data_IF_782968469114
#
_entry.id   IF_782968469114
#
_cell.length_a   1.000
_cell.length_b   1.000
_cell.length_c   1.000
_cell.angle_alpha   90.00
_cell.angle_beta   90.00
_cell.angle_gamma   90.00
#
_symmetry.space_group_name_H-M   'P 1'
#
loop_
_entity.id
_entity.type
_entity.pdbx_description
1 polymer ?
#
# COMPACT_ATOMS: atom_id res chain seq x y z
N UNK A 1 -7.14 10.09 15.64
CA UNK A 1 -6.36 9.07 15.69
C UNK A 1 -6.30 8.45 14.49
N UNK A 2 -5.40 8.41 13.95
CA UNK A 2 -5.81 7.36 12.19
C UNK A 2 -5.42 6.00 13.04
N UNK A 3 -6.32 5.49 12.04
CA UNK A 3 -6.22 3.91 12.36
C UNK A 3 -6.15 3.23 10.88
N UNK A 4 -5.05 1.94 10.71
CA UNK A 4 -5.19 1.41 9.74
C UNK A 4 -5.93 0.30 9.83
N UNK A 5 -7.01 -0.20 9.35
CA UNK A 5 -7.19 -1.47 9.39
C UNK A 5 -7.87 -2.42 7.93
N UNK A 6 -7.34 -3.82 8.18
CA UNK A 6 -7.46 -4.60 7.30
C UNK A 6 -8.94 -4.71 6.96
N UNK A 7 -9.75 -4.33 5.11
CA UNK A 7 -11.35 -4.67 5.19
C UNK A 7 -11.21 -5.98 4.49
N UNK A 8 -11.48 -7.12 5.60
CA UNK A 8 -11.10 -8.28 5.91
C UNK A 8 -13.04 -9.12 4.64
N UNK A 9 -13.97 -8.15 4.51
CA UNK A 9 -14.72 -8.37 3.91
C UNK A 9 -14.81 -9.21 2.36
N UNK A 10 -14.52 -10.32 1.63
CA UNK A 10 -14.45 -10.63 0.83
C UNK A 10 -15.42 -10.15 -0.43
N UNK A 11 -16.48 -10.04 -0.04
CA UNK A 11 -17.93 -9.92 -0.55
C UNK A 11 -17.91 -8.35 -0.54
N UNK A 12 -17.62 -7.83 -0.53
CA UNK A 12 -16.78 -6.15 -0.18
C UNK A 12 -16.10 -5.84 -1.32
N UNK A 13 -15.11 -6.53 -0.91
CA UNK A 13 -13.68 -6.59 -2.25
C UNK A 13 -14.56 -6.53 -3.59
N UNK A 14 -14.62 -7.94 -3.77
CA UNK A 14 -15.50 -8.24 -5.01
C UNK A 14 -16.25 -7.28 -5.60
N UNK A 15 -17.07 -6.42 -4.69
CA UNK A 15 -18.18 -5.70 -4.97
C UNK A 15 -17.29 -3.98 -5.38
N UNK A 16 -16.23 -4.33 -4.82
CA UNK A 16 -15.66 -2.71 -5.14
C UNK A 16 -14.30 -2.79 -6.48
N UNK A 17 -13.93 -4.12 -6.60
CA UNK A 17 -13.07 -4.49 -7.22
C UNK A 17 -13.45 -5.75 -8.59
N UNK A 18 -14.48 -5.25 -9.32
CA UNK A 18 -15.10 -7.01 -9.95
C UNK A 18 -14.24 -6.95 -11.09
N UNK A 19 -13.56 -6.05 -11.41
CA UNK A 19 -12.55 -6.89 -12.88
C UNK A 19 -11.35 -7.76 -12.23
N UNK A 20 -10.91 -7.85 -10.66
CA UNK A 20 -10.10 -8.58 -10.17
C UNK A 20 -10.39 -10.01 -9.58
N UNK A 21 -9.79 -10.99 -9.95
CA UNK A 21 -9.97 -11.90 -9.63
C UNK A 21 -9.27 -12.48 -8.47
N UNK A 22 -10.20 -12.21 -7.14
CA UNK A 22 -9.90 -12.31 -5.47
C UNK A 22 -9.28 -13.84 -5.47
N UNK A 23 -8.27 -14.64 -5.52
CA UNK A 23 -7.78 -15.78 -4.69
C UNK A 23 -7.72 -15.20 -3.35
N UNK A 24 -8.37 -16.37 -2.41
CA UNK A 24 -7.75 -15.70 -1.05
C UNK A 24 -6.37 -15.91 -0.46
N UNK A 25 -6.44 -14.85 0.51
CA UNK A 25 -4.56 -14.83 1.25
C UNK A 25 -3.95 -13.67 -0.07
N UNK A 26 -3.84 -13.37 -1.04
CA UNK A 26 -3.36 -12.48 -2.00
C UNK A 26 -3.59 -11.37 -2.06
N UNK A 27 -4.83 -10.89 -1.68
CA UNK A 27 -5.40 -9.48 -1.58
C UNK A 27 -5.54 -9.02 -0.29
N UNK A 28 -5.44 -7.70 -0.20
CA UNK A 28 -6.28 -7.06 1.22
C UNK A 28 -6.04 -5.62 0.99
N UNK A 29 -7.06 -5.02 1.37
CA UNK A 29 -7.48 -3.37 1.32
C UNK A 29 -7.21 -3.20 2.51
N UNK A 30 -5.96 -2.21 3.03
CA UNK A 30 -6.61 -1.36 4.23
C UNK A 30 -7.20 0.13 3.70
N UNK A 31 -8.04 0.23 5.05
CA UNK A 31 -8.63 1.69 5.47
C UNK A 31 -8.09 2.03 6.37
N UNK A 32 -8.48 3.62 6.14
CA UNK A 32 -7.77 4.84 7.31
C UNK A 32 -8.97 4.99 7.54
N UNK A 33 -8.85 4.61 9.45
CA UNK A 33 -10.34 5.46 9.95
C UNK A 33 -9.84 7.02 10.85
N UNK A 34 -10.98 7.94 11.06
CA UNK A 34 -10.40 8.99 11.72
C UNK A 34 -11.69 8.80 12.26
N UNK A 35 -11.90 9.13 13.75
CA UNK A 35 -12.87 9.49 14.62
C UNK A 35 -14.20 8.30 14.26
N UNK A 36 -14.06 7.32 13.71
CA UNK A 36 -15.31 5.90 12.82
C UNK A 36 -15.54 6.29 11.49
N UNK A 37 -14.87 7.53 10.70
CA UNK A 37 -14.88 7.13 9.54
C UNK A 37 -13.77 6.92 8.36
N UNK A 38 -14.32 6.35 7.34
CA UNK A 38 -13.16 5.88 6.47
C UNK A 38 -12.72 7.25 5.46
N UNK A 39 -11.75 7.87 5.93
CA UNK A 39 -11.16 8.81 5.23
C UNK A 39 -10.14 8.53 4.22
N UNK A 40 -9.73 7.14 3.89
CA UNK A 40 -9.07 6.69 2.66
C UNK A 40 -8.73 5.31 2.43
N UNK A 41 -8.26 4.43 1.15
CA UNK A 41 -8.06 3.46 1.48
C UNK A 41 -6.91 2.96 0.33
N UNK A 42 -6.17 2.10 0.23
CA UNK A 42 -5.46 1.08 -0.31
C UNK A 42 -5.79 -0.21 -0.86
N UNK A 43 -5.42 -0.85 -1.95
CA UNK A 43 -5.58 -2.10 -2.24
C UNK A 43 -3.81 -2.59 -2.27
N UNK A 44 -3.61 -3.89 -1.93
CA UNK A 44 -2.60 -4.54 -1.91
C UNK A 44 -2.82 -5.84 -2.82
N UNK A 45 -1.95 -6.35 -3.30
CA UNK A 45 -1.63 -7.68 -4.17
C UNK A 45 -0.66 -8.62 -4.22
N UNK A 46 -0.42 -9.33 -3.52
CA UNK A 46 0.80 -10.25 -3.50
C UNK A 46 0.56 -11.40 -4.51
N UNK A 47 1.77 -11.52 -5.74
CA UNK A 47 2.03 -12.68 -6.46
C UNK A 47 3.30 -12.87 -6.07
N UNK A 48 3.71 -14.10 -5.78
CA UNK A 48 5.32 -14.99 -5.67
C UNK A 48 5.97 -13.38 -4.58
N UNK A 49 7.22 -13.42 -5.13
CA UNK A 49 7.68 -12.41 -4.50
C UNK A 49 7.93 -10.61 -4.36
N UNK A 50 6.44 -10.35 -5.56
CA UNK A 50 5.92 -9.18 -5.32
C UNK A 50 4.70 -8.65 -4.93
N UNK A 51 4.83 -7.56 -4.42
CA UNK A 51 3.45 -6.53 -3.53
C UNK A 51 3.26 -5.51 -4.50
N UNK A 52 2.15 -5.97 -5.07
CA UNK A 52 1.74 -4.58 -6.05
C UNK A 52 0.49 -3.91 -5.55
N UNK A 53 0.49 -2.26 -5.19
CA UNK A 53 -0.06 -1.33 -4.35
C UNK A 53 -0.77 -0.61 -5.66
N UNK A 54 -2.17 -0.61 -5.22
CA UNK A 54 -2.99 0.18 -6.27
C UNK A 54 -3.68 1.04 -5.92
N UNK A 55 -5.33 1.49 -6.21
CA UNK A 55 -5.99 2.23 -5.74
C UNK A 55 -5.86 3.09 -4.55
N UNK A 56 -5.07 3.85 -4.75
CA UNK A 56 -4.87 4.97 -3.04
C UNK A 56 -5.52 5.68 -3.29
N UNK A 57 -6.98 5.90 -2.25
CA UNK A 57 -7.24 7.31 -2.46
C UNK A 57 -7.36 7.47 -0.76
N UNK A 58 -7.37 9.30 -0.46
CA UNK A 58 -7.21 9.81 0.95
C UNK A 58 -7.72 11.54 0.68
N UNK A 59 -8.56 11.53 1.50
CA UNK A 59 -8.69 13.17 1.51
C UNK A 59 -7.99 13.67 2.33
N UNK A 60 -7.59 12.50 4.01
CA UNK A 60 -6.16 13.26 4.86
C UNK A 60 -5.30 13.42 4.86
N UNK A 61 -4.62 13.34 3.58
CA UNK A 61 -3.55 14.12 3.08
C UNK A 61 -1.80 13.49 3.30
N UNK A 62 -1.35 13.39 3.42
CA UNK A 62 0.03 12.62 2.76
C UNK A 62 0.55 11.35 3.95
N UNK A 63 0.35 11.90 4.95
CA UNK A 63 0.58 11.10 6.23
C UNK A 63 -0.39 10.22 6.27
N UNK A 64 -1.54 10.09 5.85
CA UNK A 64 -2.45 8.78 5.85
C UNK A 64 -1.88 8.05 4.77
N UNK A 65 -1.67 8.84 3.59
CA UNK A 65 -1.02 7.92 2.24
C UNK A 65 0.24 6.94 2.95
N UNK A 66 0.43 7.63 3.41
CA UNK A 66 2.06 6.99 3.94
C UNK A 66 1.56 5.92 4.81
N UNK A 67 0.41 6.03 5.74
CA UNK A 67 0.51 4.74 6.49
C UNK A 67 -0.29 4.03 5.91
N UNK A 68 -1.25 4.37 5.07
CA UNK A 68 -2.20 3.31 4.00
C UNK A 68 -0.90 2.49 3.53
N UNK A 69 0.09 2.85 3.01
CA UNK A 69 0.98 2.43 1.99
C UNK A 69 1.91 1.74 2.72
N UNK A 70 2.73 2.01 4.10
CA UNK A 70 3.29 1.11 5.14
C UNK A 70 2.48 0.02 5.73
N UNK A 71 1.11 -0.18 5.65
CA UNK A 71 0.27 -1.32 6.21
C UNK A 71 0.25 -2.10 4.91
N UNK A 72 0.03 -1.76 3.80
CA UNK A 72 -0.22 -2.77 2.72
C UNK A 72 1.64 -3.64 2.53
N UNK A 73 2.72 -2.55 2.16
CA UNK A 73 3.82 -3.29 2.57
C UNK A 73 4.19 -4.51 3.41
N UNK A 74 3.85 -3.64 4.70
CA UNK A 74 4.13 -4.79 5.45
C UNK A 74 2.78 -6.47 5.20
N UNK A 75 1.70 -5.92 4.85
CA UNK A 75 0.90 -7.34 4.60
C UNK A 75 1.85 -8.05 3.15
N UNK A 76 2.40 -7.39 2.47
CA UNK A 76 2.81 -8.33 1.50
C UNK A 76 4.61 -8.99 2.33
N UNK A 77 5.09 -8.17 3.01
CA UNK A 77 6.17 -8.84 3.65
C UNK A 77 5.89 -9.99 4.74
N UNK A 78 4.98 -10.04 5.55
CA UNK A 78 3.83 -10.90 5.57
C UNK A 78 3.78 -12.26 5.41
N UNK A 79 3.79 -12.08 3.69
CA UNK A 79 3.12 -13.21 2.66
C UNK A 79 4.70 -13.34 1.97
N UNK A 80 5.55 -12.70 2.13
CA UNK A 80 6.66 -13.45 1.51
C UNK A 80 7.29 -12.18 0.33
N UNK A 81 6.74 -11.51 0.08
CA UNK A 81 7.11 -10.35 -0.49
C UNK A 81 8.19 -9.59 -0.28
N UNK A 82 8.85 -9.33 -1.76
CA UNK A 82 10.57 -8.62 -1.17
C UNK A 82 10.56 -7.31 -2.05
N UNK A 83 9.45 -6.95 -2.97
CA UNK A 83 9.56 -6.48 -4.07
C UNK A 83 8.15 -5.30 -4.03
N UNK A 84 8.01 -4.26 -4.17
CA UNK A 84 6.92 -3.59 -4.16
C UNK A 84 6.50 -3.10 -5.52
N UNK A 85 5.79 -2.88 -6.21
CA UNK A 85 5.85 -1.41 -7.40
C UNK A 85 4.01 -1.45 -7.12
N UNK A 86 4.60 0.53 -7.27
CA UNK A 86 3.29 1.38 -7.13
C UNK A 86 2.74 1.63 -8.55
N UNK A 87 1.64 1.25 -8.61
CA UNK A 87 0.40 2.22 -9.35
C UNK A 87 -0.41 2.87 -9.01
N UNK A 88 0.01 3.87 -8.60
CA UNK A 88 -0.78 4.57 -7.63
C UNK A 88 -0.30 6.26 -8.48
N UNK A 89 -1.23 6.96 -8.92
CA UNK A 89 -0.85 8.17 -8.90
C UNK A 89 -1.59 9.65 -8.00
N UNK A 90 -0.90 11.06 -8.26
CA UNK A 90 -1.01 11.82 -7.50
C UNK A 90 -0.47 11.94 -6.03
N UNK A 91 0.57 10.77 -5.77
CA UNK A 91 1.08 10.75 -4.48
C UNK A 91 2.85 9.92 -4.82
N UNK A 92 3.29 10.77 -6.17
CA UNK A 92 4.91 10.56 -6.50
C UNK A 92 5.63 10.85 -5.22
N UNK A 93 5.70 12.42 -4.45
CA UNK A 93 5.90 12.64 -3.12
C UNK A 93 6.09 11.71 -2.31
N UNK A 94 5.31 11.60 -1.82
CA UNK A 94 4.96 10.25 -0.69
C UNK A 94 5.74 9.05 -0.94
N UNK A 95 5.73 8.57 -2.49
CA UNK A 95 5.99 7.51 -3.14
C UNK A 95 7.52 7.30 -2.97
N UNK A 96 8.44 8.41 -3.50
CA UNK A 96 10.29 9.05 -3.16
C UNK A 96 10.28 8.84 -1.89
N UNK A 97 9.20 10.16 -1.22
CA UNK A 97 10.36 9.88 0.56
C UNK A 97 9.80 8.89 0.65
N UNK A 98 9.16 7.60 0.78
CA UNK A 98 8.93 6.08 1.25
C UNK A 98 10.19 5.25 0.24
N UNK A 99 10.99 5.97 -0.47
CA UNK A 99 12.49 5.07 -1.41
C UNK A 99 11.99 4.49 -2.24
N UNK A 100 10.40 4.22 -2.76
CA UNK A 100 10.65 4.04 -4.34
C UNK A 100 11.04 4.91 -5.29
N UNK A 101 11.72 4.11 -6.53
CA UNK A 101 11.87 4.69 -7.48
C UNK A 101 11.68 4.34 -8.93
N UNK A 102 11.72 4.75 -9.67
CA UNK A 102 11.39 4.62 -11.21
C UNK A 102 12.21 3.90 -11.40
N UNK A 103 11.67 2.53 -12.46
CA UNK A 103 12.06 1.75 -13.18
C UNK A 103 11.57 1.73 -14.14
N UNK A 104 11.78 2.31 -15.26
CA UNK A 104 11.28 1.90 -16.90
C UNK A 104 9.84 2.16 -16.85
N UNK A 105 9.29 3.47 -15.96
CA UNK A 105 8.03 3.94 -15.92
C UNK A 105 7.05 2.96 -15.22
N UNK A 106 7.48 2.29 -14.12
CA UNK A 106 6.56 1.64 -13.54
C UNK A 106 7.49 2.05 -11.67
N UNK A 107 7.26 2.46 -10.82
CA UNK A 107 7.67 3.05 -9.71
C UNK A 107 7.79 1.91 -8.77
N UNK A 108 8.89 1.31 -8.19
CA UNK A 108 8.90 -0.19 -7.26
C UNK A 108 10.41 0.47 -6.30
N UNK A 109 10.49 -0.69 -5.30
CA UNK A 109 11.47 -1.04 -4.42
C UNK A 109 11.43 -2.04 -3.50
N UNK A 110 12.63 -1.89 -2.94
CA UNK A 110 12.32 -3.22 -1.81
C UNK A 110 11.86 -3.26 -0.88
N UNK A 111 11.04 -3.90 -0.09
CA UNK A 111 9.73 -3.67 0.95
C UNK A 111 10.82 -3.56 2.12
N UNK A 112 11.86 -4.29 2.15
CA UNK A 112 12.73 -3.74 3.61
C UNK A 112 13.63 -2.95 3.43
N UNK A 113 13.55 -2.11 2.84
CA UNK A 113 13.87 -0.90 2.84
C UNK A 113 13.09 0.68 2.57
N UNK A 114 12.17 0.19 1.91
CA UNK A 114 11.07 0.97 2.11
C UNK A 114 10.16 1.03 3.61
N UNK A 115 10.18 -0.24 4.22
CA UNK A 115 9.52 -0.32 5.46
C UNK A 115 10.61 0.56 6.55
N UNK A 116 11.86 0.85 6.17
CA UNK A 116 12.90 1.33 7.38
C UNK A 116 12.33 2.87 7.45
N UNK A 117 12.10 3.73 8.30
CA UNK A 117 12.03 4.41 9.13
C UNK A 117 12.67 5.68 8.51
N UNK A 118 12.84 7.10 8.21
CA UNK A 118 13.57 8.18 7.62
C UNK A 118 14.92 8.16 9.05
N UNK A 119 14.70 7.78 10.25
CA UNK A 119 16.29 7.59 10.81
C UNK A 119 17.17 6.88 10.66
N UNK A 120 16.75 5.97 9.44
CA UNK A 120 17.51 4.84 9.27
C UNK A 120 17.94 4.90 7.82
N UNK A 121 17.32 5.62 6.74
CA UNK A 121 17.74 6.07 5.61
C UNK A 121 18.95 7.31 5.86
N UNK A 122 20.35 6.67 5.57
CA UNK A 122 21.09 6.96 4.41
C UNK A 122 20.96 8.07 3.94
N UNK A 123 20.74 9.34 3.85
CA UNK A 123 21.02 10.71 2.61
C UNK A 123 21.82 10.19 1.99
N UNK A 124 21.30 9.61 0.86
CA UNK A 124 21.83 9.67 -0.62
C UNK A 124 22.37 11.05 -1.43
#
# INVERSE_FOLDING_TARGET
MIRFLPALDSEKLKALYPDKQFEDAQYCRYDAEENGNITGSILAEVKGYNCFLSNLDTESGNLTAEGLIRSALNFGANRGAYMAFADISGFGDVLANLGFADNNGVLCGEIPELLKGSCCKENK
#
